data_IF_392775444321
#
_entry.id   IF_392775444321
#
_cell.length_a   1.000
_cell.length_b   1.000
_cell.length_c   1.000
_cell.angle_alpha   90.00
_cell.angle_beta   90.00
_cell.angle_gamma   90.00
#
_symmetry.space_group_name_H-M   'P 1'
#
loop_
_entity.id
_entity.type
_entity.pdbx_description
1 polymer ?
#
# COMPACT_ATOMS: atom_id res chain seq x y z
N UNK A 1 18.69 -7.17 3.54
CA UNK A 1 18.07 -6.16 3.97
C UNK A 1 17.96 -6.36 5.65
N UNK A 2 18.37 -6.62 6.51
CA UNK A 2 17.83 -7.53 7.71
C UNK A 2 17.61 -6.16 8.78
N UNK A 3 19.14 -4.89 8.85
CA UNK A 3 19.20 -3.87 9.58
C UNK A 3 18.09 -3.14 9.48
N UNK A 4 17.04 -2.89 8.58
CA UNK A 4 15.98 -2.79 8.24
C UNK A 4 14.65 -3.25 8.82
N UNK A 5 15.00 -4.50 9.15
CA UNK A 5 13.49 -4.74 10.16
C UNK A 5 13.39 -3.75 11.30
N UNK A 6 11.40 -3.96 11.11
CA UNK A 6 10.82 -3.58 12.23
C UNK A 6 11.41 -4.79 13.48
N UNK A 7 10.70 -4.38 14.68
CA UNK A 7 11.33 -5.46 16.47
C UNK A 7 10.05 -6.27 15.75
N UNK A 8 10.51 -8.02 16.29
CA UNK A 8 9.55 -8.31 16.51
C UNK A 8 8.00 -8.21 17.17
N UNK A 9 8.61 -7.13 18.20
CA UNK A 9 6.40 -6.84 18.54
C UNK A 9 6.45 -5.88 17.90
N UNK A 10 6.72 -5.00 17.14
CA UNK A 10 6.21 -4.00 15.81
C UNK A 10 5.55 -5.12 14.45
N UNK A 11 5.95 -5.97 14.33
CA UNK A 11 5.76 -6.98 13.33
C UNK A 11 4.88 -7.64 13.79
N UNK A 12 4.71 -8.21 14.77
CA UNK A 12 3.79 -8.80 15.50
C UNK A 12 2.37 -7.84 16.01
N UNK A 13 2.56 -6.57 16.47
CA UNK A 13 1.05 -5.64 16.31
C UNK A 13 0.59 -5.24 14.98
N UNK A 14 1.45 -5.14 13.97
CA UNK A 14 1.25 -4.80 12.47
C UNK A 14 -0.06 -6.03 11.78
N UNK A 15 0.74 -7.09 11.87
CA UNK A 15 0.29 -8.44 11.50
C UNK A 15 -1.51 -8.64 11.85
N UNK A 16 -1.19 -8.38 13.49
CA UNK A 16 -2.65 -8.71 14.57
C UNK A 16 -3.63 -7.61 14.12
N UNK A 17 -3.32 -6.28 14.04
CA UNK A 17 -3.96 -5.22 13.21
C UNK A 17 -4.77 -5.71 11.89
N UNK A 18 -3.75 -5.94 11.16
CA UNK A 18 -4.55 -6.11 9.80
C UNK A 18 -5.10 -7.84 9.48
N UNK A 19 -4.90 -8.47 10.71
CA UNK A 19 -5.84 -9.65 10.77
C UNK A 19 -7.40 -9.44 11.11
N UNK A 20 -7.06 -8.30 12.58
CA UNK A 20 -8.48 -7.62 12.99
C UNK A 20 -9.25 -7.13 12.42
N UNK A 21 -8.56 -5.79 11.89
CA UNK A 21 -9.15 -4.80 10.61
C UNK A 21 -9.65 -6.02 9.54
N UNK A 22 -9.21 -6.35 9.46
CA UNK A 22 -9.91 -7.64 7.75
C UNK A 22 -10.98 -8.36 8.74
N UNK A 23 -11.07 -9.06 9.74
CA UNK A 23 -12.48 -9.19 10.32
C UNK A 23 -13.47 -8.28 10.56
N UNK A 24 -12.97 -7.48 10.86
CA UNK A 24 -14.30 -6.30 11.36
C UNK A 24 -14.44 -5.61 10.56
N UNK A 25 -14.50 -5.69 8.56
CA UNK A 25 -14.83 -5.11 7.85
C UNK A 25 -15.48 -6.70 7.23
N UNK A 26 -14.97 -7.74 7.95
CA UNK A 26 -15.90 -9.14 7.24
C UNK A 26 -17.69 -8.76 7.59
N UNK A 27 -17.43 -8.42 9.03
CA UNK A 27 -19.09 -8.51 10.36
C UNK A 27 -19.33 -7.13 9.16
N UNK A 28 -19.01 -5.89 9.33
CA UNK A 28 -19.44 -5.15 8.76
C UNK A 28 -20.25 -5.46 6.99
N UNK A 29 -19.26 -6.20 6.60
CA UNK A 29 -19.73 -6.71 5.35
C UNK A 29 -21.31 -7.69 5.23
N UNK A 30 -20.89 -8.35 6.01
CA UNK A 30 -22.34 -8.91 6.56
C UNK A 30 -23.84 -8.12 6.60
N UNK A 31 -23.36 -7.04 7.55
CA UNK A 31 -24.40 -6.52 7.95
C UNK A 31 -24.61 -5.54 6.78
N UNK A 32 -24.15 -5.01 6.03
CA UNK A 32 -24.73 -4.00 4.70
C UNK A 32 -25.21 -5.19 3.79
N UNK A 33 -24.53 -6.32 3.39
CA UNK A 33 -25.45 -7.59 2.65
C UNK A 33 -26.64 -7.84 2.61
N UNK A 34 -26.87 -7.70 4.22
CA UNK A 34 -28.24 -8.35 4.60
C UNK A 34 -29.48 -6.46 4.72
N UNK A 35 -28.87 -5.70 4.64
CA UNK A 35 -29.26 -4.11 5.28
C UNK A 35 -29.88 -3.68 4.30
N UNK A 36 -28.68 -4.13 3.03
CA UNK A 36 -28.91 -2.90 1.53
C UNK A 36 -29.20 -3.53 0.68
N UNK A 37 -29.81 -3.44 -0.60
CA UNK A 37 -30.43 -3.60 -1.61
C UNK A 37 -29.23 -4.07 -2.73
N UNK A 38 -28.26 -2.69 -2.33
CA UNK A 38 -26.92 -2.51 -3.23
C UNK A 38 -25.78 -2.62 -2.40
N UNK A 39 -24.60 -2.93 -2.16
CA UNK A 39 -24.20 -3.04 -1.23
C UNK A 39 -22.42 -2.98 -1.84
N UNK A 40 -22.44 -3.40 -3.16
CA UNK A 40 -21.43 -3.77 -3.59
C UNK A 40 -19.91 -2.71 -3.64
N UNK A 41 -20.45 -1.40 -3.54
CA UNK A 41 -19.52 -0.27 -3.16
C UNK A 41 -18.81 -0.53 -1.32
N UNK A 42 -19.29 -1.54 -0.99
CA UNK A 42 -18.74 -1.92 0.68
C UNK A 42 -17.44 -2.32 0.42
N UNK A 43 -17.09 -2.84 -0.90
CA UNK A 43 -16.38 -4.10 -1.05
C UNK A 43 -14.91 -3.12 -0.83
N UNK A 44 -14.83 -1.86 -1.34
CA UNK A 44 -13.81 -0.92 -1.79
C UNK A 44 -13.16 -0.18 -0.20
N UNK A 45 -13.85 -0.35 0.94
CA UNK A 45 -13.75 -0.14 2.00
C UNK A 45 -12.90 -1.25 3.22
N UNK A 46 -12.30 -2.34 2.18
CA UNK A 46 -11.29 -3.07 3.52
C UNK A 46 -9.79 -2.37 3.75
N UNK A 47 -8.91 -1.47 3.16
CA UNK A 47 -8.48 -0.90 3.10
C UNK A 47 -8.77 0.01 4.67
N UNK A 48 -9.40 0.64 4.66
CA UNK A 48 -9.98 1.37 5.69
C UNK A 48 -10.27 1.06 7.04
N UNK A 49 -10.74 -0.10 6.96
CA UNK A 49 -10.70 -0.92 8.46
C UNK A 49 -9.45 -1.47 8.40
N UNK A 50 -8.67 -1.87 8.04
CA UNK A 50 -7.22 -2.57 8.53
C UNK A 50 -6.40 -1.59 8.86
N UNK A 51 -6.22 -0.17 8.03
CA UNK A 51 -5.55 1.25 8.55
C UNK A 51 -6.29 1.75 9.81
N UNK A 52 -7.58 1.43 10.19
CA UNK A 52 -8.33 2.08 11.08
C UNK A 52 -7.78 1.29 12.19
N UNK A 53 -7.81 0.01 11.88
CA UNK A 53 -7.85 -0.99 13.24
C UNK A 53 -5.69 -0.83 13.70
N UNK A 54 -5.27 -0.59 12.44
CA UNK A 54 -3.46 -0.14 13.18
C UNK A 54 -3.59 0.74 13.94
N UNK A 55 -4.49 1.60 13.18
CA UNK A 55 -4.28 3.34 14.03
C UNK A 55 -4.60 3.24 15.38
N UNK A 56 -5.46 2.51 15.88
CA UNK A 56 -5.88 2.33 17.22
C UNK A 56 -4.36 1.35 17.94
N UNK A 57 -4.50 0.36 17.49
CA UNK A 57 -2.95 -0.25 17.93
C UNK A 57 -1.89 0.16 18.45
N UNK A 58 -1.09 1.18 17.35
CA UNK A 58 -0.04 1.56 16.98
C UNK A 58 0.26 2.44 17.79
N UNK A 59 -0.92 3.50 18.44
CA UNK A 59 -0.33 4.43 19.52
C UNK A 59 -0.06 3.45 21.06
N UNK A 60 -0.08 2.31 21.45
CA UNK A 60 0.49 1.38 22.27
C UNK A 60 1.85 0.91 22.22
N UNK A 61 2.38 1.04 20.78
CA UNK A 61 3.23 0.93 20.38
C UNK A 61 4.11 1.90 19.70
N UNK A 62 4.35 2.98 20.81
CA UNK A 62 5.21 4.48 20.11
C UNK A 62 5.03 4.91 18.86
N UNK A 63 4.19 4.78 17.79
CA UNK A 63 3.50 4.77 16.76
C UNK A 63 2.51 5.94 16.90
N UNK A 64 2.66 7.04 15.73
CA UNK A 64 1.60 7.68 15.61
C UNK A 64 1.25 7.62 14.05
N UNK A 65 -0.07 8.28 13.69
CA UNK A 65 -0.30 8.23 12.73
C UNK A 65 -0.59 9.59 12.19
N UNK A 66 -0.74 9.69 10.74
CA UNK A 66 -1.25 11.11 10.01
C UNK A 66 -2.11 10.62 8.99
N UNK A 67 -3.01 11.18 8.87
CA UNK A 67 -3.96 11.08 7.76
C UNK A 67 -3.60 11.99 6.72
N UNK A 68 -3.38 11.33 5.33
CA UNK A 68 -3.00 12.00 4.09
C UNK A 68 -3.59 11.79 2.61
N UNK A 69 -3.49 12.64 1.73
CA UNK A 69 -4.37 12.17 0.58
C UNK A 69 -3.48 11.89 -0.51
N UNK A 70 -3.74 10.82 -1.17
CA UNK A 70 -3.37 10.05 -2.36
C UNK A 70 -4.35 10.96 -3.08
N UNK A 71 -4.00 12.14 -4.00
CA UNK A 71 -4.77 12.59 -5.07
C UNK A 71 -5.96 13.51 -4.40
N UNK A 72 -7.15 13.70 -4.79
CA UNK A 72 -8.16 14.24 -4.80
C UNK A 72 -8.90 13.59 -3.65
N UNK A 73 -9.20 12.14 -3.68
CA UNK A 73 -10.26 12.06 -3.51
C UNK A 73 -9.74 10.71 -2.27
N UNK A 74 -8.53 10.11 -2.31
CA UNK A 74 -8.66 9.07 -1.78
C UNK A 74 -7.80 9.58 -0.24
N UNK A 75 -8.44 9.40 1.03
CA UNK A 75 -7.51 9.81 2.56
C UNK A 75 -6.49 8.20 3.00
N UNK A 76 -5.61 8.05 2.99
CA UNK A 76 -4.51 7.24 3.58
C UNK A 76 -4.24 7.41 5.21
N UNK A 77 -3.80 6.57 5.78
CA UNK A 77 -3.08 7.09 7.14
C UNK A 77 -1.45 6.91 6.78
N UNK A 78 -0.73 7.74 6.86
CA UNK A 78 0.79 7.24 7.13
C UNK A 78 0.80 6.72 8.87
N UNK A 79 1.81 5.72 9.13
CA UNK A 79 1.99 5.50 10.34
C UNK A 79 3.44 6.19 11.02
N UNK A 80 3.76 6.64 11.74
CA UNK A 80 5.33 7.19 11.93
C UNK A 80 5.69 6.85 13.60
N UNK A 81 6.76 6.49 13.56
CA UNK A 81 7.58 6.16 14.57
C UNK A 81 8.30 7.27 15.13
N UNK A 82 8.02 7.62 15.81
CA UNK A 82 8.38 9.48 16.40
C UNK A 82 10.09 9.41 16.76
N UNK A 83 10.49 8.37 17.79
CA UNK A 83 12.01 8.17 17.86
C UNK A 83 12.92 7.75 16.88
N UNK A 84 12.36 6.83 15.64
CA UNK A 84 13.63 5.86 14.38
C UNK A 84 13.44 6.95 13.59
N UNK A 85 12.35 7.64 13.60
CA UNK A 85 11.65 8.54 12.19
C UNK A 85 11.12 7.87 11.33
N UNK A 86 10.57 6.63 11.83
CA UNK A 86 10.44 5.46 10.51
C UNK A 86 9.17 6.22 10.23
N UNK A 87 8.87 6.15 9.00
CA UNK A 87 7.62 6.19 8.11
C UNK A 87 7.07 5.03 7.41
N UNK A 88 5.51 4.17 7.74
CA UNK A 88 5.34 3.37 6.74
C UNK A 88 3.81 3.50 6.31
N UNK A 89 3.45 2.89 5.36
CA UNK A 89 2.11 2.38 4.71
C UNK A 89 1.88 0.91 4.54
N UNK A 90 0.73 0.69 4.75
CA UNK A 90 -0.32 -0.37 3.95
C UNK A 90 -0.60 -0.46 2.94
N UNK A 91 -0.54 -1.63 2.33
CA UNK A 91 -0.95 -1.49 0.43
C UNK A 91 -1.84 -2.91 0.62
N UNK A 92 -2.77 -3.36 -0.53
CA UNK A 92 -2.99 -4.48 -1.33
C UNK A 92 -2.29 -5.19 -1.87
N UNK A 93 -1.29 -6.38 -1.68
CA UNK A 93 -0.50 -6.63 -2.44
C UNK A 93 -0.95 -7.19 -3.93
N UNK A 94 -2.28 -7.19 -4.22
CA UNK A 94 -2.71 -7.44 -5.76
C UNK A 94 -3.18 -5.83 -6.27
N UNK A 95 -2.13 -4.73 -5.85
CA UNK A 95 -1.83 -3.83 -6.46
C UNK A 95 -0.99 -2.76 -6.03
N UNK A 96 -0.10 -3.64 -6.11
CA UNK A 96 1.35 -3.52 -5.50
C UNK A 96 2.20 -4.30 -6.80
N UNK A 97 3.47 -3.26 -7.46
CA UNK A 97 4.20 -4.09 -7.70
C UNK A 97 5.67 -3.76 -7.67
N UNK A 98 6.29 -4.47 -6.48
CA UNK A 98 7.70 -4.59 -6.08
C UNK A 98 8.73 -4.16 -7.04
N UNK A 99 8.44 -5.12 -8.51
CA UNK A 99 9.80 -4.12 -9.50
C UNK A 99 9.47 -2.93 -9.90
N UNK A 100 8.47 -2.02 -9.70
CA UNK A 100 8.32 -0.65 -10.23
C UNK A 100 6.87 -0.59 -9.72
N UNK A 101 7.45 0.14 -8.10
CA UNK A 101 6.20 0.37 -7.17
C UNK A 101 6.09 2.07 -7.01
N UNK A 102 6.86 2.74 -8.47
CA UNK A 102 6.15 4.02 -8.32
C UNK A 102 5.25 4.40 -9.75
N UNK A 103 5.18 3.49 -10.25
CA UNK A 103 4.03 3.26 -11.85
C UNK A 103 3.04 3.45 -11.65
N UNK A 104 2.15 4.21 -11.77
CA UNK A 104 0.54 3.86 -12.56
C UNK A 104 0.70 3.26 -13.49
N UNK A 105 -0.08 1.91 -13.97
CA UNK A 105 0.04 1.35 -15.59
C UNK A 105 -1.28 2.04 -16.16
N UNK A 106 -1.01 2.81 -16.97
CA UNK A 106 -2.35 3.16 -17.68
C UNK A 106 -2.78 2.05 -18.98
N UNK A 107 -4.06 2.41 -19.41
CA UNK A 107 -4.73 1.55 -20.12
C UNK A 107 -4.16 1.55 -21.55
N UNK A 108 -3.50 1.97 -21.89
CA UNK A 108 -3.10 2.43 -23.34
C UNK A 108 -1.25 2.77 -23.14
N UNK A 109 -0.74 1.68 -24.25
CA UNK A 109 0.84 0.83 -24.91
C UNK A 109 1.07 1.99 -25.75
N UNK A 110 0.52 3.49 -25.90
CA UNK A 110 0.72 3.91 -27.28
C UNK A 110 0.79 5.34 -26.62
N UNK A 111 1.82 5.92 -26.44
CA UNK A 111 2.63 7.55 -26.74
C UNK A 111 3.44 8.14 -25.34
N UNK A 112 4.37 8.13 -24.85
CA UNK A 112 5.57 9.08 -24.40
C UNK A 112 5.67 8.40 -22.87
N UNK A 113 6.80 7.85 -22.57
CA UNK A 113 7.51 7.74 -21.62
C UNK A 113 8.20 8.86 -20.98
N UNK A 114 6.96 9.53 -19.89
CA UNK A 114 7.97 10.52 -19.22
C UNK A 114 8.10 9.67 -17.50
N UNK A 115 8.84 9.87 -16.91
CA UNK A 115 8.76 9.65 -15.18
C UNK A 115 7.54 10.28 -14.53
N UNK A 116 6.73 9.33 -14.35
CA UNK A 116 5.08 10.06 -13.60
C UNK A 116 5.95 9.82 -12.00
N UNK A 117 6.57 10.72 -11.67
CA UNK A 117 6.27 10.74 -10.00
C UNK A 117 4.82 10.30 -9.37
N UNK A 118 5.11 9.00 -9.02
CA UNK A 118 3.94 8.97 -8.00
C UNK A 118 4.07 9.59 -6.19
N UNK A 119 3.30 9.90 -5.54
CA UNK A 119 3.05 9.98 -4.04
C UNK A 119 4.28 8.93 -3.72
N UNK A 120 4.18 7.94 -4.26
CA UNK A 120 5.24 6.39 -3.52
C UNK A 120 6.65 6.63 -3.84
N UNK A 121 6.87 7.44 -5.41
CA UNK A 121 8.09 7.81 -5.80
C UNK A 121 8.68 8.94 -4.61
N UNK A 122 7.91 9.80 -4.66
CA UNK A 122 7.99 11.09 -3.77
C UNK A 122 8.41 10.54 -1.94
N UNK A 123 7.84 9.78 -1.85
CA UNK A 123 7.87 9.27 -0.40
C UNK A 123 8.77 8.77 -0.31
N UNK A 124 9.33 7.93 -1.35
CA UNK A 124 10.68 7.10 -1.23
C UNK A 124 12.18 7.23 -1.43
N UNK A 125 12.18 8.81 -1.38
CA UNK A 125 12.99 10.11 -1.37
C UNK A 125 13.89 9.95 -0.17
N UNK A 126 12.78 10.14 0.79
CA UNK A 126 13.30 9.34 2.38
C UNK A 126 14.18 8.49 2.32
N UNK A 127 14.57 7.61 1.19
CA UNK A 127 15.23 6.21 1.99
C UNK A 127 16.64 6.49 0.88
N UNK A 128 16.46 8.00 0.17
CA UNK A 128 18.22 7.90 -0.63
C UNK A 128 19.52 8.15 0.17
N UNK A 129 19.71 8.27 1.47
CA UNK A 129 20.97 8.07 2.24
C UNK A 129 20.80 6.67 2.43
N UNK A 130 19.77 5.58 2.16
CA UNK A 130 20.02 4.46 2.37
C UNK A 130 20.79 3.30 1.73
N UNK A 131 21.50 2.34 2.16
CA UNK A 131 22.00 1.66 1.19
C UNK A 131 21.39 -0.10 1.26
N UNK A 132 21.58 0.15 -0.49
CA UNK A 132 20.70 -1.19 -1.02
C UNK A 132 21.89 -2.21 -1.10
N UNK A 133 21.63 -3.12 -1.78
CA UNK A 133 22.73 -4.35 -2.83
C UNK A 133 22.56 -3.96 -3.81
N UNK A 134 23.77 -3.64 -4.53
CA UNK A 134 24.24 -3.22 -5.64
C UNK A 134 24.09 -4.19 -6.52
N UNK A 135 22.92 -5.58 -6.69
CA UNK A 135 23.03 -6.67 -7.28
C UNK A 135 21.49 -6.93 -7.24
N UNK A 136 20.96 -6.65 -8.12
CA UNK A 136 19.59 -7.24 -8.60
C UNK A 136 19.83 -8.92 -8.82
N UNK A 137 19.13 -9.14 -6.72
CA UNK A 137 18.14 -10.63 -7.06
C UNK A 137 16.68 -10.41 -8.34
N UNK A 138 17.09 -11.05 -9.17
CA UNK A 138 16.05 -10.81 -10.10
C UNK A 138 15.79 -12.41 -9.39
N UNK A 139 14.21 -12.12 -8.62
CA UNK A 139 13.65 -13.19 -8.38
C UNK A 139 12.91 -13.78 -9.68
N UNK A 140 13.48 -14.77 -10.36
CA UNK A 140 13.50 -15.77 -11.07
C UNK A 140 12.04 -16.34 -11.07
N UNK A 141 10.66 -15.94 -11.08
CA UNK A 141 9.50 -16.00 -10.92
C UNK A 141 8.69 -16.09 -12.06
N UNK A 142 7.95 -16.28 -13.20
CA UNK A 142 7.33 -15.68 -14.39
C UNK A 142 5.94 -15.70 -14.04
N UNK A 143 5.70 -14.99 -12.74
CA UNK A 143 4.66 -14.40 -12.62
C UNK A 143 3.86 -13.81 -13.71
N UNK A 144 2.80 -14.21 -14.57
CA UNK A 144 2.03 -14.41 -15.63
C UNK A 144 1.00 -12.76 -14.87
N UNK A 145 1.77 -11.05 -14.98
CA UNK A 145 1.36 -10.09 -14.76
C UNK A 145 -0.08 -10.29 -15.59
N UNK A 146 -0.79 -10.13 -14.95
CA UNK A 146 -2.70 -9.63 -15.43
C UNK A 146 -2.06 -8.29 -15.59
N UNK A 147 -2.67 -7.87 -16.63
CA UNK A 147 -3.07 -6.40 -17.38
C UNK A 147 -3.77 -5.74 -16.29
N UNK A 148 -3.12 -4.60 -15.45
CA UNK A 148 -4.28 -3.41 -14.67
C UNK A 148 -4.46 -2.35 -15.24
N UNK A 149 -5.80 -1.38 -15.52
CA UNK A 149 -5.64 -0.79 -16.03
C UNK A 149 -6.10 0.36 -14.62
N UNK A 150 -4.76 1.42 -14.95
CA UNK A 150 -4.83 2.79 -14.26
C UNK A 150 -5.46 3.60 -14.55
N UNK A 151 -6.29 4.74 -13.96
CA UNK A 151 -6.51 5.96 -14.22
C UNK A 151 -5.70 7.11 -13.46
N UNK A 152 -4.51 7.75 -13.23
CA UNK A 152 -4.22 9.10 -12.99
C UNK A 152 -4.73 10.28 -12.67
N UNK A 153 -4.82 10.48 -12.05
CA UNK A 153 -5.44 12.25 -11.76
C UNK A 153 -5.22 12.94 -10.90
N UNK A 154 -4.77 14.49 -11.43
CA UNK A 154 -3.89 15.41 -11.48
C UNK A 154 -4.04 16.35 -10.63
N UNK A 155 -2.33 16.88 -9.86
CA UNK A 155 -2.64 17.87 -8.70
C UNK A 155 -1.30 18.72 -9.62
N UNK A 156 -2.23 20.18 -9.33
CA UNK A 156 -0.83 21.18 -9.61
C UNK A 156 0.29 21.27 -8.78
N UNK A 157 1.49 21.75 -9.15
CA UNK A 157 2.49 21.11 -8.38
C UNK A 157 3.35 22.31 -7.13
N UNK A 158 2.97 23.32 -7.37
CA UNK A 158 3.95 24.36 -6.55
C UNK A 158 3.33 24.83 -5.57
N UNK A 159 2.42 24.58 -4.55
CA UNK A 159 2.33 24.37 -3.19
C UNK A 159 2.27 23.68 -2.85
N UNK A 160 2.57 21.99 -2.93
CA UNK A 160 3.13 21.00 -2.33
C UNK A 160 4.67 20.22 -2.09
N UNK A 161 5.46 20.88 -2.97
CA UNK A 161 6.91 20.22 -3.34
C UNK A 161 7.32 21.25 -1.62
N UNK A 162 7.46 22.10 -1.37
CA UNK A 162 7.66 22.89 -0.41
C UNK A 162 7.77 22.10 1.48
N UNK A 163 6.15 22.00 1.59
CA UNK A 163 5.91 21.19 2.30
C UNK A 163 6.09 19.58 2.36
N UNK A 164 6.32 18.96 1.09
CA UNK A 164 6.85 17.49 0.94
C UNK A 164 8.37 17.31 1.15
N UNK A 165 9.12 18.64 0.57
CA UNK A 165 10.84 18.56 0.67
C UNK A 165 11.00 18.35 2.51
N UNK A 166 10.75 19.44 2.95
CA UNK A 166 10.27 19.77 4.82
C UNK A 166 9.70 18.60 5.12
N UNK A 167 9.24 17.98 5.18
CA UNK A 167 8.27 16.84 5.38
C UNK A 167 9.22 15.56 5.33
N UNK A 168 9.69 15.06 4.34
CA UNK A 168 10.23 13.99 3.95
C UNK A 168 11.86 14.18 4.32
N UNK A 169 12.46 15.30 4.69
CA UNK A 169 13.72 15.76 5.16
C UNK A 169 13.71 15.22 6.85
N UNK A 170 12.35 15.23 7.26
CA UNK A 170 12.00 15.14 8.72
C UNK A 170 12.05 13.29 9.43
N UNK A 171 12.40 12.59 7.96
CA UNK A 171 12.61 10.71 8.28
C UNK A 171 13.52 10.08 7.64
N UNK A 172 13.97 9.33 8.35
CA UNK A 172 14.88 8.52 8.21
C UNK A 172 14.69 7.12 6.91
N UNK A 173 13.45 7.17 7.20
CA UNK A 173 13.23 5.48 6.41
C UNK A 173 12.15 5.49 5.78
N UNK A 174 11.61 4.80 5.08
CA UNK A 174 10.43 5.28 4.20
C UNK A 174 10.10 3.47 3.96
N UNK A 175 8.58 2.83 4.59
CA UNK A 175 8.39 1.61 4.55
C UNK A 175 7.11 1.23 3.74
N UNK A 176 7.30 -0.06 3.09
CA UNK A 176 5.63 -0.59 2.09
C UNK A 176 5.87 -1.80 2.81
N UNK A 177 4.30 -2.29 3.60
CA UNK A 177 3.83 -3.47 4.01
C UNK A 177 2.35 -3.41 3.28
N UNK A 178 2.52 -5.14 2.75
CA UNK A 178 1.48 -5.37 2.03
C UNK A 178 0.72 -6.04 2.43
N UNK A 179 -0.61 -6.49 2.14
CA UNK A 179 -1.25 -8.11 2.69
C UNK A 179 -1.77 -7.97 1.26
N UNK A 180 -1.51 -9.69 1.62
CA UNK A 180 -2.61 -10.58 0.13
C UNK A 180 -3.82 -11.51 0.53
N UNK A 181 -4.70 -11.58 0.05
CA UNK A 181 -5.61 -12.59 0.19
C UNK A 181 -5.68 -13.96 -0.76
N UNK A 182 -5.57 -15.22 -0.15
CA UNK A 182 -5.76 -16.05 -0.81
C UNK A 182 -6.86 -16.65 -1.43
N UNK A 183 -7.62 -17.58 -2.40
CA UNK A 183 -8.33 -17.96 -2.91
C UNK A 183 -9.44 -18.23 -2.01
N UNK A 184 -9.34 -18.46 -0.47
CA UNK A 184 -10.03 -18.38 0.21
C UNK A 184 -10.48 -17.64 0.19
N UNK A 185 -10.08 -16.23 0.23
CA UNK A 185 -10.52 -14.73 0.57
C UNK A 185 -9.96 -14.02 1.86
N UNK A 186 -9.19 -15.42 2.72
CA UNK A 186 -8.34 -15.30 3.62
C UNK A 186 -7.21 -14.42 3.53
N UNK A 187 -6.71 -13.37 4.74
CA UNK A 187 -5.23 -12.98 4.88
C UNK A 187 -3.58 -14.08 4.51
N UNK A 188 -3.64 -14.02 3.64
CA UNK A 188 -2.51 -15.31 3.27
C UNK A 188 -1.33 -14.87 3.47
N UNK A 189 -0.81 -13.92 3.22
CA UNK A 189 0.71 -13.14 2.88
C UNK A 189 1.02 -11.90 3.85
N UNK A 190 1.60 -11.73 4.06
CA UNK A 190 2.00 -9.91 4.96
C UNK A 190 3.91 -10.11 4.37
N UNK A 191 3.96 -8.79 3.53
CA UNK A 191 5.28 -9.06 2.98
C UNK A 191 5.92 -7.09 3.83
N UNK A 192 7.01 -6.94 3.77
CA UNK A 192 7.54 -5.79 4.32
C UNK A 192 8.91 -5.16 3.36
N UNK A 193 8.98 -4.48 2.24
CA UNK A 193 9.52 -3.89 1.73
C UNK A 193 10.29 -2.71 1.94
N UNK A 194 10.96 -2.15 1.16
CA UNK A 194 12.09 -0.92 1.04
C UNK A 194 12.00 -0.15 -0.01
N UNK A 195 11.32 0.32 -0.02
CA UNK A 195 11.37 1.45 -2.32
C UNK A 195 12.56 1.97 -2.03
N UNK A 196 13.37 1.52 -3.19
CA UNK A 196 14.83 2.49 -3.72
C UNK A 196 14.42 3.67 -4.54
N UNK A 197 14.29 4.58 -3.88
CA UNK A 197 14.16 5.92 -5.30
C UNK A 197 15.12 5.72 -6.11
N UNK A 198 16.05 5.00 -6.48
CA UNK A 198 17.16 4.99 -7.91
C UNK A 198 16.97 4.03 -8.81
N UNK A 199 16.50 2.94 -8.32
CA UNK A 199 16.32 1.81 -9.60
C UNK A 199 14.76 1.75 -9.51
N UNK A 200 13.55 2.23 -9.00
CA UNK A 200 12.16 1.96 -8.51
C UNK A 200 11.88 0.94 -8.14
N UNK A 201 12.89 -0.07 -7.56
CA UNK A 201 12.78 -1.43 -7.18
C UNK A 201 12.22 -1.21 -5.44
N UNK A 202 11.17 -1.99 -4.83
CA UNK A 202 10.62 -2.16 -3.13
C UNK A 202 11.38 -3.30 -2.95
N UNK A 203 12.67 -3.68 -2.39
CA UNK A 203 13.11 -4.72 -2.00
C UNK A 203 12.57 -5.50 -0.63
N UNK A 204 12.64 -6.52 -0.50
CA UNK A 204 11.86 -7.40 0.37
C UNK A 204 12.94 -7.04 1.46
N UNK A 205 12.36 -6.72 3.09
CA UNK A 205 13.07 -6.34 3.94
C UNK A 205 12.51 -7.77 4.80
N UNK A 206 11.78 -8.12 4.94
CA UNK A 206 10.55 -9.86 5.58
C UNK A 206 9.35 -9.83 5.05
N UNK A 207 9.58 -11.03 5.19
CA UNK A 207 8.12 -12.39 5.05
C UNK A 207 7.50 -12.06 6.83
N UNK A 208 6.20 -11.28 6.78
CA UNK A 208 5.45 -11.84 7.99
C UNK A 208 4.80 -12.80 8.22
N UNK A 209 4.45 -13.72 6.80
CA UNK A 209 3.10 -14.38 6.42
C UNK A 209 3.31 -15.35 7.88
N UNK A 210 5.01 -16.21 8.55
CA UNK A 210 4.77 -17.00 9.24
C UNK A 210 3.79 -16.29 10.91
N UNK A 211 3.86 -14.93 11.13
CA UNK A 211 3.05 -14.54 12.48
C UNK A 211 1.88 -14.37 11.85
N UNK A 212 0.87 -14.92 10.34
CA UNK A 212 -0.69 -14.43 10.54
C UNK A 212 -1.13 -15.66 12.14
N UNK A 213 -1.92 -15.59 12.24
CA UNK A 213 -2.50 -16.45 13.34
C UNK A 213 -4.37 -15.76 13.18
N UNK A 214 -4.87 -16.50 13.14
CA UNK A 214 -6.54 -16.23 12.93
C UNK A 214 -6.82 -15.93 11.86
N UNK A 215 -6.12 -16.02 10.50
CA UNK A 215 -6.68 -15.44 9.59
C UNK A 215 -8.11 -16.54 8.82
N UNK A 216 -8.03 -17.45 9.77
CA UNK A 216 -9.20 -18.31 8.95
C UNK A 216 -10.80 -17.78 8.59
N UNK A 217 -11.36 -17.96 7.81
CA UNK A 217 -12.38 -17.53 7.63
C UNK A 217 -13.72 -18.51 7.58
N UNK A 218 -14.68 -18.71 8.15
CA UNK A 218 -16.09 -19.51 7.93
C UNK A 218 -16.50 -19.29 6.39
N UNK A 219 -17.23 -20.75 6.08
CA UNK A 219 -17.86 -20.37 4.62
C UNK A 219 -18.70 -19.28 4.79
N UNK A 220 -19.61 -18.72 5.66
CA UNK A 220 -20.48 -17.78 5.43
C UNK A 220 -19.11 -16.47 5.63
N UNK A 221 -18.70 -16.44 5.82
CA UNK A 221 -17.38 -15.18 5.77
C UNK A 221 -17.53 -15.36 4.44
N UNK A 222 -16.55 -16.17 3.94
CA UNK A 222 -16.58 -16.56 2.31
C UNK A 222 -17.28 -15.94 1.16
N UNK A 223 -18.39 -16.24 1.36
CA UNK A 223 -19.86 -16.26 0.71
C UNK A 223 -20.17 -14.52 0.67
N UNK A 224 -20.01 -13.68 2.00
CA UNK A 224 -19.92 -12.15 1.62
C UNK A 224 -18.70 -11.61 1.10
N UNK A 225 -17.56 -12.15 1.18
CA UNK A 225 -16.49 -11.06 0.52
C UNK A 225 -16.36 -11.71 -0.68
N UNK A 226 -16.81 -12.98 -1.58
CA UNK A 226 -16.59 -13.35 -2.64
C UNK A 226 -17.19 -12.51 -3.29
N UNK A 227 -16.85 -12.34 -4.45
CA UNK A 227 -17.06 -11.47 -5.83
C UNK A 227 -18.06 -11.67 -6.45
N UNK A 228 -19.82 -11.21 -6.62
CA UNK A 228 -20.62 -11.72 -7.43
C UNK A 228 -20.12 -12.14 -9.08
N UNK A 229 -20.28 -12.92 -9.46
CA UNK A 229 -19.73 -13.13 -10.67
C UNK A 229 -20.11 -12.55 -12.04
N UNK A 230 -20.48 -11.28 -11.95
CA UNK A 230 -20.55 -10.04 -12.90
C UNK A 230 -19.54 -9.21 -12.57
N UNK A 231 -19.27 -8.86 -11.28
CA UNK A 231 -18.55 -7.72 -10.66
C UNK A 231 -16.76 -7.80 -10.90
N UNK A 232 -16.47 -7.13 -12.27
CA UNK A 232 -14.96 -6.72 -12.26
C UNK A 232 -14.63 -5.50 -10.78
N UNK A 233 -14.92 -6.08 -10.11
CA UNK A 233 -14.52 -4.88 -8.39
C UNK A 233 -12.98 -4.71 -8.20
N UNK A 234 -12.27 -3.73 -9.36
CA UNK A 234 -10.99 -3.19 -9.21
C UNK A 234 -10.77 -2.05 -8.27
N UNK A 235 -10.33 -2.70 -6.57
CA UNK A 235 -9.84 -1.46 -5.54
C UNK A 235 -9.92 -0.16 -5.89
N UNK A 236 -10.29 0.68 -5.41
CA UNK A 236 -9.20 2.67 -5.75
C UNK A 236 -8.16 2.55 -5.43
N UNK A 237 -7.75 1.92 -3.87
CA UNK A 237 -6.46 1.55 -3.81
C UNK A 237 -5.49 1.20 -4.63
N UNK A 238 -6.17 0.64 -6.15
CA UNK A 238 -5.05 0.34 -7.05
C UNK A 238 -4.92 1.63 -8.08
N UNK A 239 -5.28 2.63 -7.57
CA UNK A 239 -5.81 3.97 -8.43
C UNK A 239 -4.34 4.91 -8.15
N UNK A 240 -3.16 3.83 -7.88
CA UNK A 240 -2.25 5.12 -7.49
C UNK A 240 -1.79 6.51 -8.51
N UNK A 241 -1.47 7.63 -7.90
CA UNK A 241 -1.29 9.01 -8.65
C UNK A 241 -0.06 9.53 -8.98
N UNK A 242 -0.43 9.68 -10.15
CA UNK A 242 1.22 10.53 -10.77
C UNK A 242 1.09 12.01 -10.84
N UNK A 243 2.22 12.41 -10.58
CA UNK A 243 2.58 13.83 -10.15
C UNK A 243 3.39 14.28 -11.30
N UNK A 244 3.08 14.93 -12.33
CA UNK A 244 3.47 15.64 -13.57
C UNK A 244 4.78 16.56 -13.07
N UNK A 245 6.46 16.80 -13.53
CA UNK A 245 7.15 17.52 -13.91
C UNK A 245 6.37 18.48 -15.28
N UNK A 246 5.90 20.04 -15.14
CA UNK A 246 6.00 20.61 -16.33
C UNK A 246 7.47 20.51 -16.87
N UNK A 247 7.34 20.29 -18.37
CA UNK A 247 8.55 20.22 -18.99
C UNK A 247 8.59 21.76 -19.10
N UNK A 248 9.81 22.03 -19.04
CA UNK A 248 10.27 23.57 -18.82
C UNK A 248 10.78 23.59 -20.18
N UNK A 249 9.69 23.96 -21.13
CA UNK A 249 10.42 23.96 -22.63
C UNK A 249 11.61 24.94 -22.48
N UNK A 250 12.72 24.35 -23.08
CA UNK A 250 13.90 25.34 -22.74
C UNK A 250 13.69 25.55 -24.41
N UNK A 251 13.42 26.78 -24.56
CA UNK A 251 13.55 27.61 -25.57
C UNK A 251 14.56 28.37 -25.49
#
# INVERSE_FOLDING_TARGET
MDQYKFSPEHNQMIVDAIVVGYRDYIEHRKERKSKMRISSAFSWTKGNFIESKLAEECLDHGFTYKKSKAGLTWDYLQFIHGDSKILFLIKNAAYFNDDCFSQAMLPNQSGKRGPRRTYLHELSKINTSLTFPSTRQASIGGKITKRYEQISWFIAENEVKDELEKFTSSYNQFHILTYRLDDAYQISEIMHYLPNPNDNVAYLVEDLSDLISGAELTEEDRDVVAPDMNDEVMDPAAFDIGIFEEEQQKL
#
